data_IF_709038672004
#
_entry.id   IF_709038672004
#
_cell.length_a   1.000
_cell.length_b   1.000
_cell.length_c   1.000
_cell.angle_alpha   90.00
_cell.angle_beta   90.00
_cell.angle_gamma   90.00
#
_symmetry.space_group_name_H-M   'P 1'
#
loop_
_entity.id
_entity.type
_entity.pdbx_description
1 polymer ?
#
# COMPACT_ATOMS: atom_id res chain seq x y z
N UNK A 1 -6.88 36.49 7.56
CA UNK A 1 -7.01 35.33 8.68
C UNK A 1 -7.15 34.33 8.31
N UNK A 2 -6.42 33.46 9.06
CA UNK A 2 -5.90 32.12 9.17
C UNK A 2 -7.16 31.28 9.51
N UNK A 3 -7.53 30.71 8.12
CA UNK A 3 -8.89 29.96 8.93
C UNK A 3 -8.53 28.65 9.01
N UNK A 4 -8.39 28.72 10.83
CA UNK A 4 -7.49 27.66 11.46
C UNK A 4 -8.90 26.39 12.02
N UNK A 5 -9.68 25.83 11.07
CA UNK A 5 -10.33 25.35 11.16
C UNK A 5 -9.57 23.84 11.38
N UNK A 6 -8.95 23.20 12.06
CA UNK A 6 -8.87 21.82 12.98
C UNK A 6 -10.30 21.38 13.79
N UNK A 7 -10.78 20.59 12.91
CA UNK A 7 -12.05 20.08 13.81
C UNK A 7 -11.51 19.32 14.97
N UNK A 8 -12.07 20.08 16.34
CA UNK A 8 -12.19 19.94 17.78
C UNK A 8 -13.26 18.92 17.78
N UNK A 9 -12.12 17.41 18.16
CA UNK A 9 -12.44 16.40 18.20
C UNK A 9 -13.29 16.40 19.65
N UNK A 10 -14.81 16.88 19.91
CA UNK A 10 -14.99 16.60 21.64
C UNK A 10 -15.04 14.95 21.82
N UNK A 11 -14.22 14.46 22.34
CA UNK A 11 -14.55 13.24 23.23
C UNK A 11 -15.68 13.22 24.01
N UNK A 12 -16.75 12.57 23.98
CA UNK A 12 -17.68 12.24 24.64
C UNK A 12 -17.37 10.82 25.65
N UNK A 13 -16.52 9.98 25.32
CA UNK A 13 -16.15 9.25 26.31
C UNK A 13 -15.15 9.36 27.06
N UNK A 14 -15.05 10.48 28.38
CA UNK A 14 -14.25 10.27 29.17
C UNK A 14 -12.51 10.85 29.14
N UNK A 15 -12.82 12.28 29.44
CA UNK A 15 -11.96 12.63 30.49
C UNK A 15 -10.53 13.16 30.70
N UNK A 16 -9.72 12.93 29.37
CA UNK A 16 -8.58 13.37 29.34
C UNK A 16 -7.90 14.53 28.53
N UNK A 17 -6.99 15.22 29.40
CA UNK A 17 -6.66 16.39 28.95
C UNK A 17 -6.02 16.07 27.13
N UNK A 18 -5.90 16.70 26.02
CA UNK A 18 -5.68 17.16 25.03
C UNK A 18 -3.99 16.64 24.76
N UNK A 19 -3.48 15.91 24.42
CA UNK A 19 -1.78 15.53 24.51
C UNK A 19 -1.66 14.30 25.48
N UNK A 20 -2.55 13.82 26.10
CA UNK A 20 -2.18 12.22 27.03
C UNK A 20 -2.28 11.15 25.92
N UNK A 21 -2.84 11.03 24.99
CA UNK A 21 -3.21 10.09 24.45
C UNK A 21 -2.19 9.16 23.94
N UNK A 22 -1.66 7.55 23.90
CA UNK A 22 -0.76 6.85 23.29
C UNK A 22 -0.96 7.51 22.01
N UNK A 23 0.43 7.77 21.18
CA UNK A 23 0.70 7.70 20.22
C UNK A 23 0.49 6.73 18.81
N UNK A 24 -0.97 6.87 18.37
CA UNK A 24 -1.70 5.56 17.61
C UNK A 24 -0.52 4.94 16.86
N UNK A 25 -0.83 3.88 16.33
CA UNK A 25 -0.01 3.75 15.25
C UNK A 25 -0.26 4.17 14.05
N UNK A 26 0.52 4.51 13.50
CA UNK A 26 0.91 5.48 12.16
C UNK A 26 0.11 4.77 10.64
N UNK A 27 -0.23 3.37 11.03
CA UNK A 27 -0.73 2.41 9.97
C UNK A 27 -2.67 2.81 9.96
N UNK A 28 -2.66 3.19 11.30
CA UNK A 28 -4.40 3.09 12.11
C UNK A 28 -5.06 4.42 11.69
N UNK A 29 -3.98 5.55 11.64
CA UNK A 29 -3.94 6.71 11.43
C UNK A 29 -3.87 7.08 10.28
N UNK A 30 -3.72 6.42 8.74
CA UNK A 30 -3.69 6.38 7.63
C UNK A 30 -4.67 5.67 7.34
N UNK A 31 -5.11 4.37 7.90
CA UNK A 31 -6.51 4.04 7.79
C UNK A 31 -8.14 4.24 7.62
N UNK A 32 -7.67 5.62 9.20
CA UNK A 32 -8.82 6.03 9.28
C UNK A 32 -8.96 7.71 8.52
N UNK A 33 -8.23 8.00 7.77
CA UNK A 33 -8.54 9.66 7.31
C UNK A 33 -7.92 10.66 7.79
N UNK A 34 -6.92 10.10 9.12
CA UNK A 34 -6.86 11.60 9.72
C UNK A 34 -5.16 12.32 9.17
N UNK A 35 -4.69 11.24 8.73
CA UNK A 35 -3.81 11.96 8.09
C UNK A 35 -3.22 12.79 7.01
N UNK A 36 -2.25 13.64 6.57
CA UNK A 36 -2.43 14.56 5.36
C UNK A 36 -2.09 13.74 4.12
N UNK A 37 -2.87 14.52 2.92
CA UNK A 37 -3.37 13.72 1.62
C UNK A 37 -1.77 13.45 0.97
N UNK A 38 -0.75 14.71 1.24
CA UNK A 38 0.38 14.78 0.49
C UNK A 38 1.19 13.50 1.15
N UNK A 39 1.38 13.61 2.64
CA UNK A 39 2.27 12.52 3.35
C UNK A 39 1.80 11.01 2.47
N UNK A 40 0.61 10.89 3.00
CA UNK A 40 0.40 9.31 2.32
C UNK A 40 0.65 9.23 0.60
N UNK A 41 0.28 9.91 -0.13
CA UNK A 41 0.26 10.01 -1.21
C UNK A 41 1.95 9.97 -1.41
N UNK A 42 2.58 10.73 -0.99
CA UNK A 42 4.45 10.69 -1.37
C UNK A 42 4.99 9.93 -0.31
N UNK A 43 5.00 9.51 0.43
CA UNK A 43 6.11 8.96 1.76
C UNK A 43 5.31 7.36 1.42
N UNK A 44 3.98 7.24 1.44
CA UNK A 44 3.21 5.90 1.56
C UNK A 44 3.65 5.45 -0.13
N UNK A 45 2.12 6.17 -0.64
CA UNK A 45 2.18 6.27 -2.43
C UNK A 45 3.56 5.98 -2.73
N UNK A 46 4.20 6.52 -2.82
CA UNK A 46 5.70 6.69 -4.17
C UNK A 46 6.40 6.04 -3.41
N UNK A 47 7.24 6.68 -2.07
CA UNK A 47 8.20 5.70 -1.95
C UNK A 47 8.29 4.42 -1.23
N UNK A 48 6.77 4.36 -0.40
CA UNK A 48 6.29 2.46 0.49
C UNK A 48 5.98 1.65 -1.36
N UNK A 49 5.57 2.32 -2.18
CA UNK A 49 5.34 0.92 -3.67
C UNK A 49 6.44 1.12 -3.56
N UNK A 50 7.46 2.23 -4.14
CA UNK A 50 8.87 1.49 -4.21
C UNK A 50 10.00 0.71 -4.04
N UNK A 51 9.48 0.62 -2.43
CA UNK A 51 9.93 -0.55 -1.42
C UNK A 51 9.39 -1.61 -1.18
N UNK A 52 8.21 -1.76 -1.58
CA UNK A 52 7.49 -2.83 -1.44
C UNK A 52 7.90 -3.66 -2.93
N UNK A 53 7.93 -2.99 -3.81
CA UNK A 53 8.47 -3.11 -5.15
C UNK A 53 9.92 -3.87 -5.29
N UNK A 54 11.10 -3.28 -4.75
CA UNK A 54 12.19 -3.85 -4.38
C UNK A 54 12.54 -4.63 -3.60
N UNK A 55 11.55 -5.10 -2.24
CA UNK A 55 11.35 -6.25 -1.82
C UNK A 55 10.59 -7.33 -2.21
N UNK A 56 9.55 -7.18 -3.12
CA UNK A 56 9.25 -8.56 -4.18
C UNK A 56 10.63 -8.88 -4.57
N UNK A 57 10.71 -7.80 -5.40
CA UNK A 57 12.21 -8.08 -6.27
C UNK A 57 13.16 -8.95 -5.98
N UNK A 58 13.42 -8.20 -4.28
CA UNK A 58 14.86 -8.97 -3.81
C UNK A 58 14.32 -10.77 -3.46
N UNK A 59 13.06 -10.95 -2.92
CA UNK A 59 12.42 -11.96 -2.37
C UNK A 59 12.52 -12.81 -3.47
N UNK A 60 12.07 -12.47 -5.11
CA UNK A 60 12.30 -13.03 -6.27
C UNK A 60 13.64 -13.87 -6.47
N UNK A 61 14.18 -12.70 -6.55
CA UNK A 61 15.60 -13.06 -7.33
C UNK A 61 16.87 -13.78 -5.75
N UNK A 62 15.93 -13.87 -4.31
CA UNK A 62 16.79 -14.32 -3.38
C UNK A 62 16.72 -16.00 -3.52
N UNK A 63 14.67 -15.85 -4.18
CA UNK A 63 14.24 -17.09 -3.80
C UNK A 63 15.21 -18.55 -5.34
N UNK A 64 15.20 -17.40 -6.38
CA UNK A 64 15.92 -17.78 -7.49
C UNK A 64 17.48 -18.25 -7.27
N UNK A 65 17.85 -17.74 -6.49
CA UNK A 65 19.72 -17.70 -5.70
C UNK A 65 19.77 -19.37 -5.27
N UNK A 66 18.86 -19.37 -3.86
CA UNK A 66 18.19 -20.48 -3.42
C UNK A 66 18.21 -21.65 -3.93
N UNK A 67 17.53 -21.69 -5.09
CA UNK A 67 16.37 -23.00 -5.72
C UNK A 67 17.78 -23.31 -6.63
N UNK A 68 18.79 -22.90 -7.18
CA UNK A 68 20.23 -22.54 -7.65
C UNK A 68 21.20 -23.31 -7.03
N UNK A 69 21.22 -22.81 -6.20
CA UNK A 69 22.08 -23.24 -4.96
C UNK A 69 21.82 -24.88 -4.13
N UNK A 70 20.64 -25.43 -4.04
CA UNK A 70 20.13 -26.45 -3.84
C UNK A 70 20.34 -27.51 -5.00
N UNK A 71 19.60 -26.85 -6.22
CA UNK A 71 19.88 -28.19 -6.83
C UNK A 71 20.47 -27.31 -7.78
N UNK A 72 21.80 -27.41 -7.86
CA UNK A 72 23.24 -26.55 -9.28
C UNK A 72 23.08 -27.44 -10.41
N UNK A 73 22.52 -28.64 -10.55
CA UNK A 73 22.54 -29.53 -11.93
C UNK A 73 21.43 -29.26 -12.83
N UNK A 74 20.12 -28.68 -12.20
CA UNK A 74 18.84 -29.01 -12.62
C UNK A 74 18.06 -27.80 -12.39
N UNK A 75 18.01 -26.83 -13.69
CA UNK A 75 17.23 -25.59 -13.95
C UNK A 75 16.10 -25.54 -13.03
N UNK A 76 15.29 -26.49 -12.75
CA UNK A 76 14.04 -26.55 -12.28
C UNK A 76 14.20 -26.24 -10.85
N UNK A 77 15.39 -26.19 -10.27
CA UNK A 77 15.61 -25.61 -8.79
C UNK A 77 15.29 -24.36 -8.71
N UNK A 78 16.13 -23.38 -9.43
CA UNK A 78 15.92 -22.22 -9.89
C UNK A 78 14.17 -21.35 -9.88
N UNK A 79 13.58 -22.62 -10.89
CA UNK A 79 12.31 -22.21 -11.32
C UNK A 79 11.45 -22.03 -9.86
N UNK A 80 11.40 -22.96 -9.56
CA UNK A 80 10.54 -23.62 -8.06
C UNK A 80 10.82 -22.63 -7.08
N UNK A 81 12.14 -22.14 -6.64
CA UNK A 81 12.93 -21.12 -5.90
C UNK A 81 12.37 -19.85 -6.34
N UNK A 82 12.66 -19.47 -7.44
CA UNK A 82 11.45 -18.22 -8.17
C UNK A 82 9.90 -18.24 -7.33
N UNK A 83 9.34 -18.96 -8.29
CA UNK A 83 7.75 -19.07 -7.75
C UNK A 83 7.52 -19.24 -6.04
N UNK A 84 8.56 -19.66 -5.16
CA UNK A 84 8.14 -19.24 -3.37
C UNK A 84 8.77 -17.56 -3.13
N UNK A 85 9.52 -17.46 -3.94
CA UNK A 85 10.03 -15.92 -3.75
C UNK A 85 8.58 -14.71 -4.06
N UNK A 86 7.89 -15.24 -5.59
CA UNK A 86 6.83 -14.81 -6.06
C UNK A 86 5.71 -14.63 -5.08
N UNK A 87 5.40 -15.90 -4.30
CA UNK A 87 4.67 -16.09 -3.71
C UNK A 87 4.76 -15.50 -2.25
N UNK A 88 5.78 -15.32 -1.46
CA UNK A 88 6.42 -14.40 -0.74
C UNK A 88 5.81 -12.89 -0.84
N UNK A 89 6.72 -12.65 -1.68
CA UNK A 89 6.44 -11.40 -2.33
C UNK A 89 5.00 -10.46 -2.18
N UNK A 90 4.07 -11.79 -3.27
CA UNK A 90 2.75 -11.31 -3.51
C UNK A 90 2.22 -11.57 -1.55
N UNK A 91 2.17 -12.36 -0.92
CA UNK A 91 1.71 -12.56 0.12
C UNK A 91 2.22 -10.84 1.20
N UNK A 92 3.27 -10.16 0.94
CA UNK A 92 3.61 -9.03 1.36
C UNK A 92 2.71 -7.78 0.49
N UNK A 93 2.86 -7.68 -0.98
CA UNK A 93 2.32 -6.62 -0.90
C UNK A 93 0.78 -6.44 -1.26
N UNK A 94 0.31 -7.33 -1.56
CA UNK A 94 -1.14 -7.79 -1.28
C UNK A 94 -1.79 -6.55 0.09
N UNK A 95 -1.42 -7.38 1.35
CA UNK A 95 -1.98 -6.36 2.37
C UNK A 95 -1.57 -4.84 2.12
N UNK A 96 0.07 -4.66 1.58
CA UNK A 96 0.01 -3.43 1.15
C UNK A 96 -0.93 -2.41 0.37
N UNK A 97 -1.44 -2.68 -0.39
CA UNK A 97 -1.77 -2.26 -1.65
C UNK A 97 -3.67 -2.03 -1.25
N UNK A 98 -3.91 -3.35 -0.27
CA UNK A 98 -5.08 -3.32 0.13
C UNK A 98 -5.02 -1.75 1.21
N UNK A 99 -4.03 -1.46 2.00
CA UNK A 99 -3.93 -0.73 2.96
C UNK A 99 -3.70 1.32 3.03
N UNK A 100 -2.56 0.91 1.78
CA UNK A 100 -2.47 1.94 0.83
C UNK A 100 -3.58 2.80 -0.29
N UNK A 101 -4.60 1.52 -0.67
CA UNK A 101 -5.87 2.13 -1.63
C UNK A 101 -6.67 2.67 -0.66
N UNK A 102 -6.96 2.62 0.60
CA UNK A 102 -7.72 2.26 1.69
C UNK A 102 -7.55 3.73 2.10
N UNK A 103 -6.06 4.06 2.54
CA UNK A 103 -5.53 5.40 3.36
C UNK A 103 -5.74 6.33 2.32
N UNK A 104 -5.10 6.50 0.97
CA UNK A 104 -5.31 7.48 0.39
C UNK A 104 -6.85 8.01 0.17
N UNK A 105 -7.91 6.69 -0.08
CA UNK A 105 -9.45 6.86 -0.40
C UNK A 105 -10.02 7.50 0.64
N UNK A 106 -9.35 7.60 2.14
CA UNK A 106 -10.22 7.92 3.52
C UNK A 106 -9.24 8.92 3.57
N UNK A 107 -8.20 9.85 3.31
CA UNK A 107 -6.89 10.52 3.35
C UNK A 107 -7.60 11.80 2.28
N UNK A 108 -8.63 11.61 1.17
CA UNK A 108 -8.30 12.31 -0.04
C UNK A 108 -8.80 13.45 0.51
N UNK A 109 -10.24 13.74 1.17
CA UNK A 109 -10.83 14.74 1.61
C UNK A 109 -9.82 15.56 3.23
N UNK A 110 -8.89 15.27 3.41
CA UNK A 110 -8.02 15.72 4.37
C UNK A 110 -6.48 16.47 3.58
N UNK A 111 -6.90 17.44 2.41
CA UNK A 111 -5.80 18.08 1.73
C UNK A 111 -6.61 19.61 1.97
N UNK A 112 -5.45 20.76 1.59
CA UNK A 112 -5.93 22.33 1.48
C UNK A 112 -6.85 22.38 0.48
N UNK A 113 -6.88 22.05 -0.46
CA UNK A 113 -7.84 22.03 -1.49
C UNK A 113 -8.16 20.87 -2.50
N UNK A 114 -9.65 20.93 -2.23
CA UNK A 114 -11.00 20.17 -2.65
C UNK A 114 -10.27 19.47 -4.32
N UNK A 115 -9.56 19.90 -4.87
CA UNK A 115 -9.24 19.88 -6.21
C UNK A 115 -8.47 18.40 -5.73
N UNK A 116 -7.26 17.88 -5.55
CA UNK A 116 -6.40 17.80 -5.05
C UNK A 116 -7.11 15.97 -4.57
N UNK A 117 -7.96 16.12 -3.72
CA UNK A 117 -8.69 14.95 -3.74
C UNK A 117 -9.83 14.44 -4.21
N UNK A 118 -10.14 15.07 -5.35
CA UNK A 118 -10.55 14.67 -6.03
C UNK A 118 -9.82 13.65 -7.51
N UNK A 119 -9.30 14.19 -7.70
CA UNK A 119 -7.81 14.43 -8.65
C UNK A 119 -7.27 12.51 -7.75
N UNK A 120 -6.89 12.64 -6.75
CA UNK A 120 -6.58 11.63 -6.03
C UNK A 120 -7.13 9.91 -6.02
N UNK A 121 -8.58 10.71 -5.91
CA UNK A 121 -10.04 9.26 -6.06
C UNK A 121 -9.99 8.91 -7.41
N UNK A 122 -9.87 10.00 -8.59
CA UNK A 122 -10.00 9.89 -10.24
C UNK A 122 -8.81 9.05 -10.39
N UNK A 123 -8.02 8.99 -9.95
CA UNK A 123 -6.46 8.78 -10.27
C UNK A 123 -6.50 6.85 -9.68
N UNK A 124 -7.17 6.82 -8.51
CA UNK A 124 -7.31 5.44 -7.97
C UNK A 124 -8.39 4.31 -8.36
N UNK A 125 -9.09 5.37 -9.31
CA UNK A 125 -10.18 4.38 -9.66
C UNK A 125 -9.78 3.91 -11.38
N UNK A 126 -8.98 4.68 -11.93
CA UNK A 126 -8.18 4.87 -12.81
C UNK A 126 -7.00 3.53 -12.69
N UNK A 127 -6.74 3.03 -11.79
CA UNK A 127 -5.43 2.24 -11.57
C UNK A 127 -6.03 0.87 -11.05
N UNK A 128 -7.53 1.27 -10.26
CA UNK A 128 -8.08 -0.11 -10.29
C UNK A 128 -8.77 -0.89 -11.41
N UNK A 129 -9.31 0.06 -12.21
CA UNK A 129 -9.80 -0.10 -13.62
C UNK A 129 -9.00 -0.46 -14.42
N UNK A 130 -7.66 -0.19 -14.70
CA UNK A 130 -6.29 -0.69 -15.25
C UNK A 130 -6.07 -2.10 -14.82
N UNK A 131 -5.91 -2.39 -13.36
CA UNK A 131 -5.88 -3.59 -12.64
C UNK A 131 -6.80 -4.67 -13.31
N UNK A 132 -8.19 -4.79 -13.11
CA UNK A 132 -9.40 -5.27 -13.67
C UNK A 132 -8.82 -5.43 -14.86
N UNK A 133 -8.64 -4.71 -16.13
CA UNK A 133 -8.62 -4.69 -17.02
C UNK A 133 -7.35 -6.13 -17.08
N UNK A 134 -6.15 -5.73 -17.06
CA UNK A 134 -5.18 -6.65 -16.78
C UNK A 134 -5.25 -7.64 -16.42
N UNK A 135 -5.60 -8.02 -15.20
CA UNK A 135 -6.33 -9.46 -15.08
C UNK A 135 -7.24 -9.73 -15.66
N UNK A 136 -8.35 -9.39 -16.41
CA UNK A 136 -9.38 -10.32 -17.63
C UNK A 136 -8.47 -10.37 -18.76
N UNK A 137 -7.43 -9.48 -19.67
CA UNK A 137 -7.00 -9.59 -20.52
C UNK A 137 -5.66 -10.93 -20.40
N UNK A 138 -5.36 -11.27 -19.05
CA UNK A 138 -3.87 -12.04 -18.55
C UNK A 138 -4.78 -13.20 -18.09
N UNK A 139 -6.31 -13.36 -17.19
CA UNK A 139 -7.10 -14.32 -16.79
C UNK A 139 -6.95 -15.64 -17.53
N UNK A 140 -7.25 -15.42 -18.79
CA UNK A 140 -6.90 -17.30 -19.88
C UNK A 140 -5.54 -17.46 -20.18
N UNK A 141 -4.33 -16.86 -19.66
CA UNK A 141 -2.98 -17.39 -19.42
C UNK A 141 -2.75 -18.08 -18.21
N UNK A 142 -3.68 -17.69 -17.41
CA UNK A 142 -3.94 -18.58 -15.46
C UNK A 142 -4.44 -19.83 -15.52
N UNK A 143 -4.82 -20.61 -16.35
CA UNK A 143 -5.26 -21.72 -16.41
C UNK A 143 -4.56 -22.70 -14.62
N UNK A 144 -4.83 -22.43 -14.21
CA UNK A 144 -4.55 -23.38 -12.92
C UNK A 144 -5.28 -24.83 -13.10
#
# INVERSE_FOLDING_TARGET
MTNDRTPVYIDLHGGGLPGNEPPEPVLGKCWNGRERLWIVFWAYGVFGTGGILASCLAMIFIGLQIGLLVAPQDTDGGYYGGMAGMALGAALAVPYVIWMTVSLWRCAPNCETKMWGRLVRGWLVAQWLGFAMLIYNYAPLIKL
#
